data_IF_907447912337
#
_entry.id   IF_907447912337
#
_cell.length_a   1.000
_cell.length_b   1.000
_cell.length_c   1.000
_cell.angle_alpha   90.00
_cell.angle_beta   90.00
_cell.angle_gamma   90.00
#
_symmetry.space_group_name_H-M   'P 1'
#
loop_
_entity.id
_entity.type
_entity.pdbx_description
1 polymer ?
#
# COMPACT_ATOMS: atom_id res chain seq x y z
N UNK A 1 -25.32 6.74 46.44
CA UNK A 1 -24.67 7.18 45.15
C UNK A 1 -25.06 8.71 44.82
N UNK A 2 -23.84 9.52 44.27
CA UNK A 2 -24.20 10.78 43.93
C UNK A 2 -25.30 11.04 43.11
N UNK A 3 -26.10 12.23 43.04
CA UNK A 3 -27.68 12.10 42.18
C UNK A 3 -26.82 13.04 41.19
N UNK A 4 -25.60 12.99 40.89
CA UNK A 4 -25.21 13.68 39.54
C UNK A 4 -24.80 12.80 37.90
N UNK A 5 -25.02 11.57 38.57
CA UNK A 5 -25.28 10.66 37.62
C UNK A 5 -26.41 10.41 36.33
N UNK A 6 -27.61 11.29 37.01
CA UNK A 6 -28.63 11.31 36.07
C UNK A 6 -29.08 13.22 35.57
N UNK A 7 -28.29 13.93 35.76
CA UNK A 7 -28.84 15.45 35.28
C UNK A 7 -28.81 15.78 34.25
N UNK A 8 -28.19 14.87 33.06
CA UNK A 8 -28.06 15.04 32.02
C UNK A 8 -27.47 13.78 30.61
N UNK A 9 -28.32 12.99 31.03
CA UNK A 9 -28.04 11.70 30.24
C UNK A 9 -27.69 12.06 28.47
N UNK A 10 -28.07 13.34 28.33
CA UNK A 10 -27.95 13.89 26.87
C UNK A 10 -26.03 13.97 26.56
N UNK A 11 -25.93 14.75 27.52
CA UNK A 11 -24.49 15.33 28.00
C UNK A 11 -23.69 14.13 27.16
N UNK A 12 -24.31 12.94 28.18
CA UNK A 12 -22.69 11.66 28.08
C UNK A 12 -22.70 10.80 26.97
N UNK A 13 -24.04 10.86 26.20
CA UNK A 13 -24.31 10.29 24.59
C UNK A 13 -23.66 11.36 23.68
N UNK A 14 -23.41 12.73 23.96
CA UNK A 14 -22.97 14.06 23.12
C UNK A 14 -21.31 13.20 23.46
N UNK A 15 -20.81 13.15 24.16
CA UNK A 15 -19.72 13.01 24.85
C UNK A 15 -19.08 12.06 24.20
N UNK A 16 -20.04 10.64 24.35
CA UNK A 16 -19.61 9.30 23.84
C UNK A 16 -19.69 9.42 22.34
N UNK A 17 -20.17 10.12 21.79
CA UNK A 17 -20.41 9.63 19.95
C UNK A 17 -19.48 11.04 19.69
N UNK A 18 -19.25 11.95 20.27
CA UNK A 18 -17.96 12.82 19.66
C UNK A 18 -16.51 11.94 20.08
N UNK A 19 -16.53 11.77 21.33
CA UNK A 19 -15.09 10.34 21.22
C UNK A 19 -15.00 9.21 20.26
N UNK A 20 -16.12 9.08 19.88
CA UNK A 20 -16.37 7.71 19.70
C UNK A 20 -15.74 7.94 17.21
N UNK A 21 -16.41 8.92 17.04
CA UNK A 21 -16.41 10.09 15.83
C UNK A 21 -15.08 10.48 15.82
N UNK A 22 -14.47 10.90 16.85
CA UNK A 22 -12.81 11.71 16.70
C UNK A 22 -12.00 10.22 16.85
N UNK A 23 -12.51 9.62 17.31
CA UNK A 23 -11.37 8.20 17.05
C UNK A 23 -11.55 7.60 15.71
N UNK A 24 -12.67 7.47 15.54
CA UNK A 24 -12.93 6.59 14.25
C UNK A 24 -12.08 8.06 12.92
N UNK A 25 -12.48 9.06 13.07
CA UNK A 25 -11.43 9.85 12.24
C UNK A 25 -9.90 9.60 12.11
N UNK A 26 -9.48 9.24 13.93
CA UNK A 26 -7.76 9.70 13.77
C UNK A 26 -7.62 8.06 13.42
N UNK A 27 -7.94 6.93 13.78
CA UNK A 27 -8.10 5.39 12.98
C UNK A 27 -8.34 5.30 11.89
N UNK A 28 -9.12 6.21 11.55
CA UNK A 28 -9.31 5.96 9.89
C UNK A 28 -7.91 6.08 9.00
N UNK A 29 -7.80 4.50 8.29
CA UNK A 29 -6.79 4.95 7.49
C UNK A 29 -5.99 5.53 6.58
N UNK A 30 -5.31 6.29 6.63
CA UNK A 30 -4.68 7.49 5.63
C UNK A 30 -4.27 7.03 4.30
N UNK A 31 -4.76 5.92 3.89
CA UNK A 31 -4.42 5.15 2.31
C UNK A 31 -5.93 5.30 2.13
N UNK A 32 -7.12 5.99 2.47
CA UNK A 32 -8.49 5.99 2.24
C UNK A 32 -7.97 7.10 0.90
N UNK A 33 -7.49 7.97 0.58
CA UNK A 33 -6.76 8.79 -0.59
C UNK A 33 -6.07 7.77 -1.85
N UNK A 34 -5.77 6.69 -1.25
CA UNK A 34 -5.42 5.95 -2.28
C UNK A 34 -6.80 5.11 -3.22
N UNK A 35 -7.51 4.87 -2.82
CA UNK A 35 -8.88 4.48 -3.49
C UNK A 35 -8.99 5.78 -4.89
N UNK A 36 -8.80 6.81 -4.53
CA UNK A 36 -9.19 8.04 -5.65
C UNK A 36 -7.96 8.97 -6.45
N UNK A 37 -6.89 8.33 -6.16
CA UNK A 37 -5.97 8.92 -7.14
C UNK A 37 -5.84 8.03 -8.36
N UNK A 38 -5.50 8.83 -9.64
CA UNK A 38 -5.42 8.92 -10.60
C UNK A 38 -4.22 10.02 -11.42
N UNK A 39 -3.46 9.15 -12.23
CA UNK A 39 -2.53 10.13 -12.98
C UNK A 39 -2.67 11.54 -13.84
N UNK A 40 -2.42 12.40 -13.83
CA UNK A 40 -2.33 13.81 -15.28
C UNK A 40 -2.61 12.93 -16.14
N UNK A 41 -1.69 11.79 -16.95
CA UNK A 41 -2.36 11.22 -18.21
C UNK A 41 -2.49 9.91 -17.84
N UNK A 42 -3.80 9.17 -19.06
CA UNK A 42 -4.10 7.68 -18.47
C UNK A 42 -3.02 6.92 -19.40
N UNK A 43 -3.15 5.75 -19.32
CA UNK A 43 -2.32 4.92 -20.09
C UNK A 43 -1.06 3.98 -19.08
N UNK A 44 -0.77 2.64 -19.74
CA UNK A 44 0.29 1.91 -19.38
C UNK A 44 1.51 2.65 -19.53
N UNK A 45 2.61 2.61 -18.49
CA UNK A 45 4.04 3.41 -19.01
C UNK A 45 5.10 2.52 -18.84
N UNK A 46 5.15 1.74 -18.63
CA UNK A 46 6.20 0.41 -18.44
C UNK A 46 6.00 -1.04 -19.17
N UNK A 47 6.73 -1.75 -19.68
CA UNK A 47 6.75 -2.84 -20.17
C UNK A 47 6.58 -4.41 -19.51
N UNK A 48 7.56 -4.56 -18.09
CA UNK A 48 7.68 -5.29 -17.30
C UNK A 48 7.57 -4.72 -15.88
N UNK A 49 6.68 -5.28 -15.11
CA UNK A 49 7.13 -5.59 -13.39
C UNK A 49 6.98 -7.04 -12.87
N UNK A 50 8.03 -6.85 -12.30
CA UNK A 50 8.50 -8.08 -11.48
C UNK A 50 8.90 -7.96 -10.47
N UNK A 51 8.07 -8.93 -8.95
CA UNK A 51 8.04 -9.08 -7.80
C UNK A 51 8.89 -9.91 -7.99
N UNK A 52 10.38 -9.97 -6.92
CA UNK A 52 10.54 -10.93 -6.29
C UNK A 52 10.16 -11.22 -4.88
N UNK A 53 9.86 -12.56 -4.77
CA UNK A 53 9.19 -12.75 -3.54
C UNK A 53 9.73 -14.18 -2.83
N UNK A 54 9.24 -14.52 -1.75
CA UNK A 54 9.88 -15.65 -1.17
C UNK A 54 8.19 -16.15 0.01
N UNK A 55 8.14 -17.88 -0.09
CA UNK A 55 7.39 -18.52 0.56
C UNK A 55 6.99 -17.38 2.01
N UNK A 56 5.81 -17.54 2.58
CA UNK A 56 5.27 -16.93 3.87
C UNK A 56 5.90 -15.27 4.12
N UNK A 57 5.68 -14.68 3.20
CA UNK A 57 6.66 -13.25 2.99
C UNK A 57 4.78 -12.21 3.31
N UNK A 58 4.53 -11.57 4.91
CA UNK A 58 3.42 -10.83 5.42
C UNK A 58 3.80 -9.61 4.35
N UNK A 59 5.21 -9.17 3.76
CA UNK A 59 5.37 -7.76 3.51
C UNK A 59 5.34 -7.61 1.93
N UNK A 60 5.86 -9.21 1.27
CA UNK A 60 5.42 -9.76 0.13
C UNK A 60 3.87 -9.42 -0.55
N UNK A 61 2.79 -10.16 0.37
CA UNK A 61 1.77 -9.93 0.19
C UNK A 61 1.14 -8.23 0.09
N UNK A 62 1.73 -7.36 1.36
CA UNK A 62 1.06 -5.95 1.54
C UNK A 62 2.02 -5.56 -0.10
N UNK A 63 3.02 -5.56 -0.46
CA UNK A 63 3.34 -4.96 -1.72
C UNK A 63 2.69 -5.60 -3.09
N UNK A 64 2.50 -6.86 -3.00
CA UNK A 64 1.79 -7.29 -4.39
C UNK A 64 0.11 -6.70 -4.12
N UNK A 65 -1.02 -6.52 -3.18
CA UNK A 65 -1.82 -5.94 -3.07
C UNK A 65 -1.65 -4.42 -3.45
N UNK A 66 -1.09 -3.69 -3.02
CA UNK A 66 -0.76 -2.20 -2.88
C UNK A 66 -0.35 -1.98 -4.80
N UNK A 67 0.32 -3.27 -5.73
CA UNK A 67 0.53 -2.44 -7.08
C UNK A 67 -0.27 -3.17 -7.65
N UNK A 68 -0.96 -4.39 -7.21
CA UNK A 68 -2.25 -4.82 -7.66
C UNK A 68 -3.60 -3.59 -7.82
N UNK A 69 -3.76 -2.68 -7.10
CA UNK A 69 -4.51 -1.63 -6.99
C UNK A 69 -4.14 -0.43 -7.83
N UNK A 70 -3.26 -0.85 -8.55
CA UNK A 70 -2.64 0.07 -9.76
C UNK A 70 -2.27 -0.45 -10.85
N UNK A 71 -3.14 -1.69 -11.10
CA UNK A 71 -2.44 -2.61 -12.27
C UNK A 71 -3.28 -1.89 -13.45
N UNK A 72 -4.54 -0.46 -13.02
CA UNK A 72 -4.73 -0.06 -14.53
C UNK A 72 -3.63 1.05 -15.03
N UNK A 73 -2.60 1.31 -14.28
CA UNK A 73 -1.35 1.77 -14.95
C UNK A 73 0.10 0.86 -14.83
N UNK A 74 0.04 -0.38 -14.87
CA UNK A 74 0.95 -0.96 -14.77
C UNK A 74 0.76 -2.10 -15.70
N UNK A 75 1.97 -2.73 -16.29
CA UNK A 75 1.87 -3.98 -16.99
C UNK A 75 1.25 -5.11 -15.85
N UNK A 76 1.38 -6.77 -16.60
CA UNK A 76 1.22 -7.75 -15.71
C UNK A 76 2.11 -7.60 -14.55
N UNK A 77 2.00 -7.92 -14.32
CA UNK A 77 2.85 -8.07 -12.36
C UNK A 77 3.24 -10.12 -12.70
N UNK A 78 4.62 -9.72 -12.57
CA UNK A 78 5.21 -11.43 -12.57
C UNK A 78 5.81 -11.55 -11.20
N UNK A 79 5.62 -12.49 -10.59
CA UNK A 79 6.38 -12.81 -9.54
C UNK A 79 7.28 -14.23 -9.49
N UNK A 80 8.53 -13.79 -9.30
CA UNK A 80 9.44 -14.90 -9.00
C UNK A 80 9.83 -15.04 -7.61
N UNK A 81 9.41 -16.14 -7.38
CA UNK A 81 10.26 -16.81 -5.83
C UNK A 81 11.75 -16.91 -6.32
N UNK A 82 12.33 -16.45 -5.04
CA UNK A 82 13.57 -16.22 -4.80
C UNK A 82 14.58 -17.51 -4.45
N UNK A 83 13.44 -18.50 -3.43
CA UNK A 83 14.14 -19.99 -3.18
C UNK A 83 14.49 -20.60 -4.04
N UNK A 84 13.90 -20.47 -4.98
CA UNK A 84 14.15 -21.21 -6.33
C UNK A 84 15.75 -21.19 -6.72
N UNK A 85 15.54 -19.97 -6.48
CA UNK A 85 17.23 -19.40 -7.47
C UNK A 85 18.58 -19.38 -6.12
N UNK A 86 19.48 -19.89 -5.99
CA UNK A 86 20.56 -19.20 -5.14
C UNK A 86 21.60 -18.17 -5.54
N UNK A 87 21.44 -17.77 -6.08
CA UNK A 87 21.88 -16.52 -6.44
C UNK A 87 21.27 -15.36 -6.36
N UNK A 88 19.90 -15.16 -6.63
CA UNK A 88 18.76 -14.30 -6.08
C UNK A 88 18.71 -14.08 -4.94
N UNK A 89 18.43 -15.41 -3.87
CA UNK A 89 18.37 -15.45 -2.71
C UNK A 89 20.10 -14.95 -1.86
N UNK A 90 20.93 -15.16 -2.25
CA UNK A 90 22.50 -14.57 -1.96
C UNK A 90 21.93 -13.08 -2.34
N UNK A 91 21.65 -12.47 -2.89
CA UNK A 91 21.52 -10.81 -3.44
C UNK A 91 20.21 -10.02 -2.95
N UNK A 92 19.34 -10.77 -2.49
CA UNK A 92 18.00 -10.18 -2.54
C UNK A 92 17.64 -11.08 -1.04
N UNK A 93 17.88 -11.57 -0.74
CA UNK A 93 16.98 -12.95 0.67
C UNK A 93 17.09 -11.74 1.86
N UNK A 94 17.74 -11.01 1.84
CA UNK A 94 17.11 -10.03 3.22
C UNK A 94 16.30 -8.89 3.09
N UNK A 95 16.14 -8.39 1.09
CA UNK A 95 15.96 -6.97 1.24
C UNK A 95 14.21 -7.49 0.58
N UNK A 96 13.46 -8.70 -0.01
CA UNK A 96 12.01 -8.79 0.06
C UNK A 96 11.19 -8.55 0.41
N UNK A 97 10.16 -8.08 0.10
CA UNK A 97 9.93 -7.70 -1.38
C UNK A 97 10.88 -6.87 -2.33
N UNK A 98 11.50 -7.39 -3.26
CA UNK A 98 11.69 -6.95 -4.28
C UNK A 98 11.09 -6.41 -5.82
N UNK A 99 11.08 -4.77 -5.93
CA UNK A 99 10.20 -4.48 -7.28
C UNK A 99 10.98 -4.27 -8.44
N UNK A 100 11.07 -4.84 -9.36
CA UNK A 100 11.68 -4.42 -10.64
C UNK A 100 10.83 -3.62 -11.37
N UNK A 101 10.98 -2.50 -12.19
CA UNK A 101 10.22 -2.30 -13.13
C UNK A 101 11.25 -1.83 -14.28
N UNK A 102 10.90 -2.24 -15.57
CA UNK A 102 12.07 -2.41 -16.80
C UNK A 102 13.07 -2.65 -15.98
N UNK A 103 13.14 -3.83 -15.96
CA UNK A 103 14.75 -4.31 -15.18
C UNK A 103 15.12 -3.75 -14.30
N UNK A 104 14.47 -2.23 -13.75
CA UNK A 104 15.57 -1.75 -12.64
C UNK A 104 14.99 -1.89 -11.49
N UNK A 105 15.61 -1.98 -10.44
CA UNK A 105 14.80 -2.29 -9.01
C UNK A 105 14.39 -0.91 -8.57
N UNK A 106 13.16 -0.55 -8.02
CA UNK A 106 12.34 0.34 -7.47
C UNK A 106 12.12 0.81 -6.15
N UNK A 107 11.85 -0.60 -5.78
CA UNK A 107 11.47 -0.86 -4.48
C UNK A 107 12.06 -1.97 -3.84
N UNK A 108 12.25 -2.03 -2.41
CA UNK A 108 13.21 -3.19 -1.70
C UNK A 108 12.61 -2.75 -0.29
N UNK A 109 12.11 -4.22 0.32
CA UNK A 109 11.43 -4.44 1.45
C UNK A 109 9.91 -3.86 1.82
N UNK A 110 9.65 -3.14 1.15
CA UNK A 110 8.18 -2.67 0.84
C UNK A 110 7.71 -1.22 0.26
N UNK A 111 6.29 -1.58 -0.61
CA UNK A 111 6.17 -0.72 -1.64
C UNK A 111 5.63 0.47 -0.90
N UNK A 112 5.97 1.92 -1.58
CA UNK A 112 5.61 2.99 -0.76
C UNK A 112 4.44 3.60 -2.29
N UNK A 113 3.19 3.43 -1.76
CA UNK A 113 1.63 3.96 -2.39
C UNK A 113 2.20 5.12 -2.93
N UNK A 114 2.48 6.72 -2.61
CA UNK A 114 3.17 7.68 -2.77
C UNK A 114 4.44 7.89 -3.71
N UNK A 115 5.54 7.11 -2.94
CA UNK A 115 6.99 7.13 -4.69
C UNK A 115 5.98 6.58 -5.54
N UNK A 116 5.29 5.01 -5.55
CA UNK A 116 4.98 4.45 -6.95
C UNK A 116 3.82 5.54 -7.62
N UNK A 117 3.08 6.57 -6.95
CA UNK A 117 2.43 7.22 -7.39
C UNK A 117 3.44 8.58 -8.53
N UNK A 118 4.30 8.63 -7.55
CA UNK A 118 5.15 9.88 -8.52
C UNK A 118 5.84 8.91 -9.34
N UNK A 119 6.63 7.86 -9.54
CA UNK A 119 6.80 7.16 -10.44
C UNK A 119 5.77 6.97 -11.45
N UNK A 120 4.98 6.78 -11.33
CA UNK A 120 4.04 6.21 -12.86
C UNK A 120 3.41 7.93 -13.16
N UNK A 121 3.73 9.30 -12.34
CA UNK A 121 3.05 10.13 -13.01
C UNK A 121 4.68 10.71 -13.72
N UNK A 122 5.71 11.02 -13.27
CA UNK A 122 7.03 11.15 -13.94
C UNK A 122 7.17 10.59 -14.96
N UNK A 123 6.75 8.72 -15.49
CA UNK A 123 7.00 8.77 -16.64
C UNK A 123 5.51 8.75 -17.91
N UNK A 124 6.51 9.10 -18.58
CA UNK A 124 5.25 9.55 -19.90
C UNK A 124 4.83 8.58 -20.30
N UNK A 125 3.51 7.83 -20.63
CA UNK A 125 2.66 6.76 -21.39
C UNK A 125 2.94 6.74 -22.55
N UNK A 126 3.58 5.59 -22.72
CA UNK A 126 3.83 4.71 -24.51
C UNK A 126 2.23 4.28 -25.44
#
# INVERSE_FOLDING_TARGET
MPRAWHANQVLWWILAVTLIVAGARLLAPHDAEAVHWSPSRPGIRFQKVQVYTRRSCPLCDEALVLLERHQRWLPRIVTVDIDHDPRLRERYGSCVPVVLIDGKVRFKGGVSAPLLRRLIEGTPPR
#
